data_IF_388638834443
#
_entry.id   IF_388638834443
#
_cell.length_a   1.000
_cell.length_b   1.000
_cell.length_c   1.000
_cell.angle_alpha   90.00
_cell.angle_beta   90.00
_cell.angle_gamma   90.00
#
_symmetry.space_group_name_H-M   'P 1'
#
loop_
_entity.id
_entity.type
_entity.pdbx_description
1 polymer ?
#
# COMPACT_ATOMS: atom_id res chain seq x y z
N UNK A 1 6.70 -12.91 18.04
CA UNK A 1 7.46 -13.19 16.39
C UNK A 1 6.95 -13.43 15.20
N UNK A 2 6.37 -12.12 14.98
CA UNK A 2 6.25 -12.06 13.20
C UNK A 2 6.60 -12.14 12.32
N UNK A 3 6.42 -13.86 11.83
CA UNK A 3 7.48 -14.18 10.55
C UNK A 3 6.42 -13.47 9.34
N UNK A 4 7.80 -12.26 8.97
CA UNK A 4 7.62 -11.85 7.78
C UNK A 4 7.78 -12.71 6.35
N UNK A 5 6.14 -13.20 6.21
CA UNK A 5 6.46 -14.22 4.92
C UNK A 5 7.59 -13.17 3.80
N UNK A 6 8.17 -14.29 3.54
CA UNK A 6 9.08 -13.44 2.35
C UNK A 6 8.50 -13.45 0.82
N UNK A 7 8.13 -11.76 0.72
CA UNK A 7 7.41 -12.12 -0.73
C UNK A 7 8.31 -12.06 -2.11
N UNK A 8 7.83 -13.27 -2.80
CA UNK A 8 8.72 -13.86 -3.57
C UNK A 8 8.53 -13.03 -4.92
N UNK A 9 9.27 -12.01 -5.47
CA UNK A 9 9.12 -11.50 -6.96
C UNK A 9 8.61 -10.04 -7.51
N UNK A 10 8.15 -9.80 -6.15
CA UNK A 10 7.35 -8.05 -6.44
C UNK A 10 8.22 -6.83 -6.40
N UNK A 11 9.83 -7.20 -6.88
CA UNK A 11 10.44 -6.53 -6.23
C UNK A 11 10.30 -4.98 -7.30
N UNK A 12 9.91 -4.95 -8.65
CA UNK A 12 9.94 -4.18 -9.60
C UNK A 12 8.89 -2.96 -9.01
N UNK A 13 7.53 -3.93 -8.82
CA UNK A 13 6.02 -3.12 -8.53
C UNK A 13 6.48 -2.06 -6.97
N UNK A 14 7.24 -2.66 -6.17
CA UNK A 14 7.92 -2.20 -5.12
C UNK A 14 8.15 -1.03 -5.34
N UNK A 15 9.44 -0.97 -6.09
CA UNK A 15 10.64 0.04 -6.37
C UNK A 15 9.58 1.15 -7.10
N UNK A 16 8.69 0.83 -8.41
CA UNK A 16 8.15 1.59 -8.53
C UNK A 16 6.95 2.63 -7.31
N UNK A 17 5.87 1.69 -6.26
CA UNK A 17 5.70 2.26 -5.27
C UNK A 17 6.17 3.56 -4.43
N UNK A 18 7.42 2.81 -4.25
CA UNK A 18 8.24 3.31 -3.30
C UNK A 18 9.56 5.33 -4.03
N UNK A 19 9.24 4.88 -5.41
CA UNK A 19 9.14 6.01 -6.50
C UNK A 19 8.59 7.27 -6.72
N UNK A 20 7.81 6.64 -6.87
CA UNK A 20 6.73 7.11 -6.20
C UNK A 20 6.02 8.43 -5.70
N UNK A 21 5.88 7.52 -4.27
CA UNK A 21 5.81 8.15 -2.79
C UNK A 21 7.08 8.90 -2.28
N UNK A 22 7.77 8.82 -2.81
CA UNK A 22 9.39 9.89 -2.75
C UNK A 22 9.66 10.71 -2.90
N UNK A 23 9.43 10.72 -4.41
CA UNK A 23 9.27 11.91 -5.69
C UNK A 23 8.30 13.03 -5.17
N UNK A 24 8.85 14.43 -5.27
CA UNK A 24 8.05 15.73 -5.12
C UNK A 24 7.50 15.51 -6.54
N UNK A 25 6.98 14.61 -7.24
CA UNK A 25 6.34 15.01 -8.11
C UNK A 25 4.65 15.44 -8.36
N UNK A 26 4.22 15.46 -9.25
CA UNK A 26 2.52 15.69 -9.26
C UNK A 26 1.86 15.20 -8.98
N UNK A 27 1.95 13.85 -8.68
CA UNK A 27 1.30 12.63 -8.66
C UNK A 27 0.97 12.97 -7.14
N UNK A 28 -0.12 12.78 -6.84
CA UNK A 28 -0.46 12.46 -5.22
C UNK A 28 -0.84 11.50 -4.64
N UNK A 29 -0.43 10.39 -5.15
CA UNK A 29 -0.69 8.97 -4.83
C UNK A 29 -0.33 7.48 -5.46
N UNK A 30 -0.51 6.52 -4.92
CA UNK A 30 -0.53 5.25 -5.92
C UNK A 30 -1.65 4.30 -5.96
N UNK A 31 -2.04 3.74 -6.80
CA UNK A 31 -3.60 2.60 -6.97
C UNK A 31 -2.88 1.63 -7.29
N UNK A 32 -3.42 0.50 -6.35
CA UNK A 32 -2.76 -1.21 -6.92
C UNK A 32 -4.28 -1.79 -6.93
N UNK A 33 -4.30 -1.90 -8.33
CA UNK A 33 -5.13 -2.75 -9.08
C UNK A 33 -5.02 -4.52 -9.44
N UNK A 34 -6.15 -5.42 -9.45
CA UNK A 34 -5.47 -6.80 -9.76
C UNK A 34 -6.20 -7.86 -9.10
N UNK A 35 -6.14 -8.75 -9.17
CA UNK A 35 -7.54 -10.02 -9.07
C UNK A 35 -7.36 -10.14 -7.91
N UNK A 36 -8.70 -10.68 -6.23
CA UNK A 36 -8.54 -11.05 -5.61
C UNK A 36 -7.22 -11.83 -5.07
N UNK A 37 -6.68 -12.05 -4.08
CA UNK A 37 -5.39 -13.07 -3.55
C UNK A 37 -3.79 -12.55 -4.42
N UNK A 38 -3.97 -11.54 -5.09
CA UNK A 38 -2.45 -11.53 -5.48
C UNK A 38 -1.71 -10.75 -4.74
N UNK A 39 -1.99 -10.44 -3.45
CA UNK A 39 -1.21 -9.54 -2.42
C UNK A 39 -1.00 -8.21 -2.51
N UNK A 40 -1.95 -7.84 -3.12
CA UNK A 40 -1.99 -6.16 -2.87
C UNK A 40 -1.72 -5.35 -1.77
N UNK A 41 -2.57 -6.04 -0.83
CA UNK A 41 -2.52 -5.29 0.40
C UNK A 41 -0.88 -5.88 1.05
N UNK A 42 -0.79 -6.78 0.92
CA UNK A 42 0.67 -7.09 1.43
C UNK A 42 1.76 -6.71 0.39
N UNK A 43 1.73 -6.44 -0.65
CA UNK A 43 2.87 -5.25 -1.19
C UNK A 43 2.57 -3.74 -0.54
N UNK A 44 1.68 -3.85 0.04
CA UNK A 44 1.14 -1.77 0.24
C UNK A 44 1.74 -1.52 1.62
N UNK A 45 1.17 -2.74 2.41
CA UNK A 45 2.34 -2.86 4.14
C UNK A 45 4.01 -2.92 3.97
N UNK A 46 4.11 -3.88 2.75
CA UNK A 46 5.96 -3.80 2.93
C UNK A 46 6.04 -2.42 2.13
N UNK A 47 5.71 -2.05 1.08
CA UNK A 47 6.08 -0.57 0.65
C UNK A 47 6.01 0.75 1.63
N UNK A 48 4.72 0.80 2.85
CA UNK A 48 4.76 1.76 3.82
C UNK A 48 5.83 1.40 4.73
N UNK A 49 5.87 0.01 5.30
CA UNK A 49 6.78 -0.06 6.16
C UNK A 49 8.45 0.65 6.08
N UNK A 50 8.79 0.42 4.26
CA UNK A 50 9.83 0.74 3.75
C UNK A 50 10.35 2.48 4.04
N UNK A 51 8.75 3.13 4.37
CA UNK A 51 9.22 4.69 4.04
C UNK A 51 9.12 5.47 5.23
N UNK A 52 9.90 6.48 5.35
CA UNK A 52 9.21 7.54 6.73
C UNK A 52 8.52 7.98 6.72
N UNK A 53 7.56 8.23 8.27
CA UNK A 53 6.99 8.78 8.08
C UNK A 53 5.32 7.47 8.82
N UNK A 54 4.19 8.05 9.77
CA UNK A 54 3.40 7.53 10.05
C UNK A 54 2.59 7.27 9.01
N UNK A 55 1.97 5.73 9.21
CA UNK A 55 1.26 5.18 8.08
C UNK A 55 -0.26 5.08 8.76
N UNK A 56 -1.19 5.60 8.19
CA UNK A 56 -2.74 5.55 8.58
C UNK A 56 -3.48 4.40 7.52
N UNK A 57 -4.19 3.42 7.84
CA UNK A 57 -5.12 2.62 7.18
C UNK A 57 -6.09 2.80 7.28
N UNK A 58 -6.74 2.96 6.30
CA UNK A 58 -8.22 3.09 6.45
C UNK A 58 -9.09 2.33 5.28
N UNK A 59 -10.30 2.03 5.68
CA UNK A 59 -11.07 1.36 5.05
C UNK A 59 -12.09 1.59 3.97
N UNK A 60 -11.89 1.63 2.66
CA UNK A 60 -12.81 2.32 1.73
C UNK A 60 -13.52 1.51 1.39
N UNK A 61 -14.52 0.94 1.69
CA UNK A 61 -15.61 -0.11 1.28
C UNK A 61 -16.93 0.63 0.98
N UNK A 62 -17.66 0.52 -0.40
CA UNK A 62 -19.09 1.01 0.07
C UNK A 62 -20.21 1.12 0.86
N UNK A 63 -20.00 -0.33 1.73
CA UNK A 63 -20.94 0.12 2.85
C UNK A 63 -20.18 0.88 4.12
N UNK A 64 -19.18 1.54 3.96
CA UNK A 64 -18.30 1.94 5.07
C UNK A 64 -18.42 3.99 4.65
N UNK A 65 -19.09 4.23 3.68
CA UNK A 65 -19.40 5.00 2.74
C UNK A 65 -19.47 6.30 3.73
N UNK A 66 -20.09 6.12 4.84
CA UNK A 66 -21.09 6.88 6.09
C UNK A 66 -19.96 7.08 6.65
N UNK A 67 -18.71 6.54 7.04
CA UNK A 67 -17.68 6.71 7.95
C UNK A 67 -16.80 7.29 7.71
N UNK A 68 -16.41 8.43 7.31
CA UNK A 68 -15.27 9.30 6.30
C UNK A 68 -14.31 8.55 7.23
N UNK A 69 -13.22 7.63 6.81
CA UNK A 69 -11.65 7.32 6.72
C UNK A 69 -12.20 6.29 8.22
N UNK A 70 -12.92 5.56 8.34
CA UNK A 70 -13.02 4.70 9.81
C UNK A 70 -12.04 4.56 10.38
N UNK A 71 -12.31 4.48 11.60
CA UNK A 71 -11.56 4.25 12.90
C UNK A 71 -9.73 4.29 12.92
#
# INVERSE_FOLDING_TARGET
MSQRWPLIRRQAEFDVITASLKARSECCGVVLTGDPGVGKTTLARFATESLPGEVRWVAGTESARSIPLGV
#
